data_IF_181485387182
#
_entry.id   IF_181485387182
#
_cell.length_a   1.000
_cell.length_b   1.000
_cell.length_c   1.000
_cell.angle_alpha   90.00
_cell.angle_beta   90.00
_cell.angle_gamma   90.00
#
_symmetry.space_group_name_H-M   'P 1'
#
loop_
_entity.id
_entity.type
_entity.pdbx_description
1 polymer ?
#
# COMPACT_ATOMS: atom_id res chain seq x y z
N UNK A 1 23.10 -3.28 -20.24
CA UNK A 1 24.14 -3.33 -21.66
C UNK A 1 23.69 -2.51 -22.26
N UNK A 2 22.35 -2.15 -22.53
CA UNK A 2 22.42 -1.07 -23.61
C UNK A 2 22.66 1.09 -23.28
N UNK A 3 22.46 0.84 -22.04
CA UNK A 3 23.11 2.47 -21.66
C UNK A 3 24.15 2.45 -21.77
N UNK A 4 25.06 1.49 -21.13
CA UNK A 4 26.55 1.47 -21.30
C UNK A 4 27.35 1.82 -22.44
N UNK A 5 26.65 1.41 -23.69
CA UNK A 5 27.44 2.04 -25.04
C UNK A 5 26.93 3.00 -25.57
N UNK A 6 25.89 4.04 -24.77
CA UNK A 6 25.47 5.44 -25.58
C UNK A 6 26.24 6.41 -24.61
N UNK A 7 26.26 6.13 -23.44
CA UNK A 7 26.72 7.52 -22.19
C UNK A 7 28.61 7.13 -22.00
N UNK A 8 28.67 5.89 -21.85
CA UNK A 8 30.10 5.30 -21.26
C UNK A 8 30.09 5.81 -19.51
N UNK A 9 28.67 5.69 -19.19
CA UNK A 9 28.23 5.98 -17.43
C UNK A 9 27.63 4.40 -17.43
N UNK A 10 28.16 3.77 -15.87
CA UNK A 10 27.53 2.47 -15.40
C UNK A 10 26.23 3.34 -14.72
N UNK A 11 25.21 2.39 -15.34
CA UNK A 11 24.34 2.66 -14.97
C UNK A 11 23.65 2.65 -13.47
N UNK A 12 24.45 2.17 -12.43
CA UNK A 12 24.27 1.44 -11.00
C UNK A 12 25.26 3.22 -10.75
N UNK A 13 26.52 3.53 -11.16
CA UNK A 13 26.71 4.95 -10.37
C UNK A 13 25.76 6.25 -11.10
N UNK A 14 25.55 5.90 -12.24
CA UNK A 14 24.90 7.10 -12.14
C UNK A 14 23.19 6.95 -11.37
N UNK A 15 22.63 6.39 -10.92
CA UNK A 15 21.80 6.31 -9.97
C UNK A 15 22.17 6.47 -9.08
N UNK A 16 22.95 5.94 -8.31
CA UNK A 16 23.70 6.33 -7.02
C UNK A 16 23.71 8.00 -6.78
N UNK A 17 24.43 8.47 -7.95
CA UNK A 17 25.04 9.88 -8.14
C UNK A 17 23.66 10.36 -8.01
N UNK A 18 22.61 10.57 -8.61
CA UNK A 18 21.54 10.75 -8.94
C UNK A 18 20.54 11.21 -7.36
N UNK A 19 20.59 9.68 -6.74
CA UNK A 19 20.21 9.41 -5.78
C UNK A 19 20.79 10.33 -4.22
N UNK A 20 22.05 10.30 -4.67
CA UNK A 20 22.37 11.44 -3.87
C UNK A 20 23.02 12.79 -4.02
N UNK A 21 22.79 13.09 -5.35
CA UNK A 21 22.38 15.20 -5.62
C UNK A 21 21.16 15.35 -4.98
N UNK A 22 20.06 14.12 -5.19
CA UNK A 22 18.91 14.58 -4.89
C UNK A 22 18.80 15.01 -3.39
N UNK A 23 19.54 13.63 -2.49
CA UNK A 23 19.33 14.04 -0.95
C UNK A 23 20.44 15.23 -0.83
N UNK A 24 21.10 15.32 -1.30
CA UNK A 24 22.19 16.54 -1.00
C UNK A 24 21.26 18.11 -1.40
N UNK A 25 20.62 17.73 -2.32
CA UNK A 25 19.83 18.90 -3.15
C UNK A 25 18.37 19.15 -1.87
N UNK A 26 17.96 18.52 -1.54
CA UNK A 26 16.75 18.16 -0.28
C UNK A 26 17.33 18.63 0.82
N UNK A 27 18.57 18.03 1.33
CA UNK A 27 19.09 17.94 2.93
C UNK A 27 19.41 19.82 2.92
N UNK A 28 20.82 20.17 1.73
CA UNK A 28 21.24 21.22 1.94
C UNK A 28 20.24 22.73 1.72
N UNK A 29 18.98 22.16 0.33
CA UNK A 29 17.88 23.42 0.15
C UNK A 29 17.07 23.36 1.82
N UNK A 30 16.91 22.40 2.62
CA UNK A 30 16.74 22.80 3.57
C UNK A 30 16.95 23.42 4.76
N UNK A 31 18.27 23.55 5.04
CA UNK A 31 19.19 24.26 5.62
C UNK A 31 19.14 25.83 5.19
N UNK A 32 19.40 26.04 3.38
CA UNK A 32 20.13 26.89 3.03
C UNK A 32 18.87 27.64 2.92
N UNK A 33 17.90 27.44 2.35
CA UNK A 33 16.11 27.94 1.88
C UNK A 33 14.98 27.23 2.62
N UNK A 34 15.40 27.48 4.11
CA UNK A 34 14.55 27.15 4.94
C UNK A 34 12.40 27.32 4.76
N UNK A 35 12.34 28.08 4.46
CA UNK A 35 11.47 28.65 4.78
C UNK A 35 10.58 27.89 3.22
N UNK A 36 11.00 28.17 2.19
CA UNK A 36 11.20 27.55 0.58
C UNK A 36 10.96 26.05 0.97
N UNK A 37 12.21 25.26 0.73
CA UNK A 37 12.17 23.87 0.84
C UNK A 37 11.64 23.37 2.20
N UNK A 38 12.15 23.24 3.02
CA UNK A 38 11.54 22.95 4.51
C UNK A 38 10.12 23.20 4.66
N UNK A 39 9.75 24.46 4.85
CA UNK A 39 8.47 24.69 5.64
C UNK A 39 7.14 24.40 4.87
N UNK A 40 7.78 25.42 3.22
CA UNK A 40 6.30 25.52 2.29
C UNK A 40 6.65 24.05 1.10
N UNK A 41 7.36 23.18 1.29
CA UNK A 41 7.55 22.06 0.26
C UNK A 41 7.17 20.50 0.97
N UNK A 42 8.76 20.23 1.42
CA UNK A 42 9.01 19.43 2.53
C UNK A 42 7.77 19.21 3.57
N UNK A 43 7.60 20.07 4.83
CA UNK A 43 6.71 19.96 5.69
C UNK A 43 5.09 20.08 5.24
N UNK A 44 4.95 21.03 4.12
CA UNK A 44 3.78 21.51 3.85
C UNK A 44 2.87 19.74 3.42
N UNK A 45 3.87 19.34 2.20
CA UNK A 45 3.15 18.22 1.33
C UNK A 45 3.46 16.92 2.10
N UNK A 46 4.74 16.57 2.90
CA UNK A 46 5.50 15.65 2.92
C UNK A 46 5.10 14.98 4.56
N UNK A 47 5.81 15.69 5.65
CA UNK A 47 5.70 15.64 6.56
C UNK A 47 4.57 16.61 7.57
N UNK A 48 3.98 17.57 7.31
CA UNK A 48 3.25 17.97 8.29
C UNK A 48 1.42 17.32 8.10
N UNK A 49 1.50 16.23 6.75
CA UNK A 49 -0.32 15.67 7.03
C UNK A 49 0.35 14.60 7.94
N UNK A 50 1.59 13.77 7.76
CA UNK A 50 2.14 12.39 9.00
C UNK A 50 1.69 13.31 10.17
N UNK A 51 2.22 14.27 10.36
CA UNK A 51 2.44 14.94 11.63
C UNK A 51 1.11 15.18 12.62
N UNK A 52 -0.08 15.90 11.37
CA UNK A 52 -1.64 16.19 11.62
C UNK A 52 -2.07 14.22 12.18
N UNK A 53 -1.82 13.67 11.69
CA UNK A 53 -2.38 12.44 11.51
C UNK A 53 -1.60 11.73 12.92
N UNK A 54 -0.74 11.96 13.10
CA UNK A 54 0.19 11.18 14.48
C UNK A 54 -0.52 11.30 15.69
N UNK A 55 -0.97 12.59 15.35
CA UNK A 55 -1.94 13.25 16.27
C UNK A 55 -3.09 13.52 16.70
N UNK A 56 -3.53 12.78 15.83
CA UNK A 56 -5.32 12.71 15.24
C UNK A 56 -5.99 14.23 15.21
N UNK A 57 -5.53 14.67 14.32
CA UNK A 57 -5.96 16.25 14.29
C UNK A 57 -6.13 16.48 12.97
N UNK A 58 -7.22 17.20 12.66
CA UNK A 58 -7.81 18.19 11.80
C UNK A 58 -6.76 18.31 10.81
N UNK A 59 -6.08 19.10 10.91
CA UNK A 59 -4.75 19.59 10.79
C UNK A 59 -3.54 20.36 11.21
N UNK A 60 -2.11 20.30 11.03
CA UNK A 60 -1.49 20.60 11.71
C UNK A 60 -0.84 22.33 11.35
N UNK A 61 -0.43 23.02 11.96
CA UNK A 61 -0.58 24.67 11.60
C UNK A 61 1.16 25.00 11.93
N UNK A 62 1.86 25.63 10.82
CA UNK A 62 3.04 26.07 10.76
C UNK A 62 3.11 27.31 11.26
N UNK A 63 4.02 27.51 12.48
CA UNK A 63 4.32 29.19 12.50
C UNK A 63 4.97 29.21 13.69
N UNK A 64 6.85 29.35 13.43
CA UNK A 64 7.54 29.33 14.42
C UNK A 64 7.83 27.95 15.05
N UNK A 65 6.53 27.09 15.25
CA UNK A 65 6.65 25.79 15.81
C UNK A 65 5.20 25.06 15.05
N UNK A 66 5.46 23.91 15.61
CA UNK A 66 4.15 23.17 15.18
C UNK A 66 3.22 22.90 16.05
N UNK A 67 1.79 23.09 15.29
CA UNK A 67 0.85 23.04 16.54
C UNK A 67 -0.41 21.85 15.93
N UNK A 68 -0.89 21.05 16.45
CA UNK A 68 -1.86 20.36 15.75
C UNK A 68 -3.41 20.85 16.81
N UNK A 69 -4.35 21.13 15.22
CA UNK A 69 -5.51 21.67 15.20
C UNK A 69 -6.36 20.82 15.13
N UNK A 70 -8.06 20.67 15.55
CA UNK A 70 -8.92 20.07 16.13
C UNK A 70 -10.13 20.44 15.55
N UNK A 71 -10.14 21.40 14.48
CA UNK A 71 -11.80 21.73 14.13
C UNK A 71 -11.13 22.57 12.93
N UNK A 72 -11.57 22.16 11.83
CA UNK A 72 -12.00 22.64 10.66
C UNK A 72 -11.96 24.51 10.59
N UNK A 73 -12.59 24.91 11.75
CA UNK A 73 -12.59 26.24 11.69
C UNK A 73 -11.48 26.99 12.09
N UNK A 74 -10.69 25.93 13.09
CA UNK A 74 -9.24 26.52 13.52
C UNK A 74 -8.31 26.25 12.18
N UNK A 75 -7.95 25.51 11.85
CA UNK A 75 -7.28 25.01 10.74
C UNK A 75 -7.33 26.02 9.14
N UNK A 76 -8.88 26.74 9.29
CA UNK A 76 -8.83 28.03 8.42
C UNK A 76 -8.80 29.14 8.81
N UNK A 77 -8.69 29.46 10.41
CA UNK A 77 -8.12 30.58 11.20
C UNK A 77 -7.02 30.73 10.22
N UNK A 78 -5.86 29.59 10.85
CA UNK A 78 -4.36 29.56 10.59
C UNK A 78 -4.17 29.89 9.10
N UNK A 79 -5.19 29.16 8.32
CA UNK A 79 -4.91 29.16 6.76
C UNK A 79 -4.58 30.94 6.77
N UNK A 80 -6.30 31.64 7.09
CA UNK A 80 -6.50 33.19 6.91
C UNK A 80 -5.30 34.37 7.65
N UNK A 81 -4.65 33.60 8.46
CA UNK A 81 -3.68 34.08 9.10
C UNK A 81 -2.63 33.86 8.37
N UNK A 82 -2.35 33.37 7.43
CA UNK A 82 -0.97 33.16 6.57
C UNK A 82 -0.35 32.01 6.92
N UNK A 83 -0.53 31.22 8.27
CA UNK A 83 0.27 30.13 8.82
C UNK A 83 0.18 29.05 7.91
N UNK A 84 1.09 27.99 7.75
CA UNK A 84 1.32 27.14 6.76
C UNK A 84 0.45 25.46 7.38
N UNK A 85 -0.71 25.37 6.67
CA UNK A 85 -1.31 24.39 6.91
C UNK A 85 -1.29 23.19 6.12
N UNK A 86 -1.16 21.60 6.71
CA UNK A 86 -1.06 20.45 5.97
C UNK A 86 -2.49 19.74 7.11
N UNK A 87 -2.80 19.28 5.61
CA UNK A 87 -3.75 18.06 6.32
C UNK A 87 -3.70 16.75 6.57
N UNK A 88 -3.83 15.68 7.20
CA UNK A 88 -4.22 14.41 6.99
C UNK A 88 -4.50 13.85 5.10
N UNK A 89 -3.65 13.13 5.10
CA UNK A 89 -3.70 12.07 3.65
C UNK A 89 -2.52 13.10 2.67
N UNK A 90 -2.95 12.84 1.23
CA UNK A 90 -2.51 12.96 0.15
C UNK A 90 -2.91 14.68 -0.82
N UNK A 91 -2.11 15.08 -0.88
CA UNK A 91 -2.10 16.16 -2.17
C UNK A 91 -1.64 15.65 -3.08
N UNK A 92 -1.99 15.98 -4.25
CA UNK A 92 -1.55 15.60 -5.58
C UNK A 92 -0.14 16.12 -6.07
N UNK A 93 0.18 17.24 -4.90
CA UNK A 93 2.03 17.29 -5.13
C UNK A 93 2.83 16.06 -4.53
N UNK A 94 2.10 15.40 -3.34
CA UNK A 94 3.00 14.31 -2.66
C UNK A 94 2.36 13.19 -3.36
N UNK A 95 1.34 12.77 -3.89
CA UNK A 95 1.26 11.76 -5.03
C UNK A 95 2.10 12.22 -5.61
N UNK A 96 1.70 12.73 -6.51
CA UNK A 96 3.08 12.61 -7.67
C UNK A 96 4.63 12.56 -7.35
N UNK A 97 5.09 13.04 -6.09
CA UNK A 97 6.21 13.25 -5.49
C UNK A 97 6.81 11.43 -4.94
N UNK A 98 5.67 10.83 -4.56
CA UNK A 98 6.02 9.34 -4.11
C UNK A 98 5.95 8.05 -5.25
N UNK A 99 5.27 9.32 -6.33
CA UNK A 99 4.92 8.36 -7.53
C UNK A 99 6.87 8.44 -8.17
N UNK A 100 6.75 9.51 -8.09
CA UNK A 100 8.68 9.98 -8.84
C UNK A 100 9.49 9.23 -7.90
N UNK A 101 9.47 9.07 -6.59
CA UNK A 101 10.08 8.53 -5.67
C UNK A 101 10.13 6.52 -5.95
N UNK A 102 8.74 6.37 -5.82
CA UNK A 102 8.76 5.04 -5.96
C UNK A 102 9.35 4.52 -7.81
N UNK A 103 9.01 5.11 -8.67
CA UNK A 103 9.56 4.83 -9.87
C UNK A 103 10.92 4.46 -9.73
N UNK A 104 11.93 5.98 -9.56
CA UNK A 104 12.72 5.76 -9.20
C UNK A 104 13.92 4.92 -8.33
N UNK A 105 13.24 4.61 -7.83
CA UNK A 105 13.58 3.61 -6.22
C UNK A 105 13.64 1.88 -6.46
N UNK A 106 12.52 1.75 -7.90
CA UNK A 106 12.15 0.20 -8.61
C UNK A 106 13.43 0.35 -9.33
N UNK A 107 14.11 1.58 -9.84
CA UNK A 107 15.42 1.26 -10.27
C UNK A 107 16.28 0.36 -9.93
N UNK A 108 16.37 1.33 -8.03
CA UNK A 108 17.27 0.93 -7.20
C UNK A 108 17.50 -0.67 -6.80
N UNK A 109 16.26 -0.94 -6.44
CA UNK A 109 15.83 -2.29 -6.00
C UNK A 109 16.15 -3.34 -7.31
N UNK A 110 16.04 -3.00 -8.63
CA UNK A 110 16.52 -3.91 -9.61
C UNK A 110 18.24 -3.98 -10.17
N UNK A 111 18.73 -2.91 -9.63
CA UNK A 111 20.23 -2.99 -9.39
C UNK A 111 20.43 -4.12 -8.33
N UNK A 112 20.03 -3.77 -6.93
CA UNK A 112 20.15 -4.46 -6.12
C UNK A 112 20.18 -5.92 -6.14
N UNK A 113 18.63 -6.60 -6.75
CA UNK A 113 18.60 -7.47 -7.08
C UNK A 113 19.74 -8.60 -7.91
N UNK A 114 20.03 -7.50 -9.23
CA UNK A 114 21.21 -8.01 -10.32
C UNK A 114 22.30 -8.17 -9.26
N UNK A 115 23.00 -7.16 -7.78
CA UNK A 115 23.97 -7.77 -7.65
C UNK A 115 23.78 -8.82 -6.36
N UNK A 116 22.83 -8.56 -5.77
CA UNK A 116 22.75 -10.06 -5.37
C UNK A 116 22.57 -10.96 -6.20
N UNK A 117 22.44 -11.24 -7.40
CA UNK A 117 22.32 -12.51 -8.23
C UNK A 117 21.13 -13.05 -8.39
N UNK A 118 19.89 -12.56 -7.42
CA UNK A 118 18.74 -12.85 -6.90
C UNK A 118 17.65 -12.14 -7.99
N UNK A 119 16.39 -13.05 -8.36
CA UNK A 119 14.98 -12.30 -8.44
C UNK A 119 15.02 -13.05 -9.82
N UNK A 120 15.68 -14.02 -10.68
CA UNK A 120 15.11 -14.73 -12.01
C UNK A 120 14.44 -15.32 -11.77
N UNK A 121 14.25 -15.84 -10.58
CA UNK A 121 13.46 -17.48 -10.64
C UNK A 121 12.28 -16.65 -10.25
N UNK A 122 10.85 -17.30 -10.57
CA UNK A 122 9.27 -16.96 -9.98
C UNK A 122 9.24 -17.18 -8.60
N UNK A 123 10.13 -17.79 -8.16
CA UNK A 123 9.99 -17.78 -6.48
C UNK A 123 10.41 -16.98 -5.42
N UNK A 124 10.94 -15.90 -5.97
CA UNK A 124 10.72 -14.43 -5.34
C UNK A 124 9.42 -13.82 -5.10
N UNK A 125 8.73 -13.96 -6.18
CA UNK A 125 7.04 -13.11 -6.42
C UNK A 125 6.50 -14.08 -5.43
N UNK A 126 6.42 -15.32 -4.85
CA UNK A 126 5.33 -15.73 -4.38
C UNK A 126 6.06 -16.20 -2.90
N UNK A 127 7.32 -15.71 -2.23
CA UNK A 127 8.10 -15.56 -1.11
C UNK A 127 7.74 -14.39 -0.90
N UNK A 128 7.45 -13.04 -1.55
CA UNK A 128 7.11 -11.97 -0.75
C UNK A 128 5.75 -11.87 -0.99
N UNK A 129 4.64 -12.77 -0.76
CA UNK A 129 3.36 -12.30 -0.93
C UNK A 129 3.11 -12.24 0.60
N UNK A 130 3.93 -13.19 1.51
CA UNK A 130 3.30 -12.73 3.05
C UNK A 130 3.82 -11.27 3.53
N UNK A 131 4.18 -10.78 2.72
CA UNK A 131 5.00 -9.42 3.44
C UNK A 131 3.58 -8.16 2.95
N UNK A 132 3.46 -8.56 1.71
CA UNK A 132 1.89 -7.61 1.23
C UNK A 132 0.58 -7.80 1.97
N UNK A 133 0.51 -9.10 2.52
CA UNK A 133 -0.92 -9.05 3.24
C UNK A 133 -0.32 -8.73 4.82
N UNK A 134 1.02 -8.56 5.50
CA UNK A 134 1.66 -8.10 6.38
C UNK A 134 1.50 -6.92 6.61
N UNK A 135 2.22 -5.69 4.67
CA UNK A 135 1.32 -4.28 5.27
C UNK A 135 0.46 -4.06 4.79
N UNK A 136 -0.94 -4.80 4.92
CA UNK A 136 -2.05 -4.24 4.51
C UNK A 136 -2.23 -4.56 6.10
N UNK A 137 -2.33 -5.48 6.63
CA UNK A 137 -2.35 -5.71 8.59
C UNK A 137 -1.91 -4.59 9.38
N UNK A 138 -0.19 -4.40 9.22
CA UNK A 138 0.44 -3.26 9.83
C UNK A 138 -0.05 -1.95 9.43
N UNK A 139 -0.90 -1.85 8.70
CA UNK A 139 -2.17 -0.41 8.02
C UNK A 139 -3.24 -0.58 9.14
N UNK A 140 -3.59 -1.57 9.09
CA UNK A 140 -4.81 -1.63 10.04
C UNK A 140 -4.56 -1.36 11.61
N UNK A 141 -3.24 -1.62 11.62
CA UNK A 141 -2.48 -1.67 13.53
C UNK A 141 -2.48 -0.31 13.61
N UNK A 142 -2.28 0.94 12.51
CA UNK A 142 -2.18 2.06 12.68
C UNK A 142 -4.04 2.92 12.83
N UNK A 143 -4.98 2.10 11.74
CA UNK A 143 -5.89 2.77 11.53
C UNK A 143 -6.77 1.92 12.80
N UNK A 144 -6.50 1.30 13.96
CA UNK A 144 -7.29 0.87 15.16
C UNK A 144 -6.29 1.66 15.73
N UNK A 145 -5.42 1.94 15.72
CA UNK A 145 -4.56 3.02 16.85
C UNK A 145 -5.13 4.47 16.49
N UNK A 146 -5.47 5.09 15.45
CA UNK A 146 -6.17 6.38 15.29
C UNK A 146 -7.70 5.78 15.35
N UNK A 147 -8.00 5.30 15.65
CA UNK A 147 -10.09 4.91 16.13
C UNK A 147 -9.65 5.40 17.74
N UNK A 148 -8.59 5.40 18.03
CA UNK A 148 -9.04 5.55 19.88
C UNK A 148 -9.54 7.21 20.22
N UNK A 149 -10.45 7.08 21.23
CA UNK A 149 -11.03 8.51 21.18
C UNK A 149 -9.78 9.29 22.07
N UNK A 150 -10.42 10.26 21.87
CA UNK A 150 -9.48 11.67 22.60
C UNK A 150 -9.31 11.52 24.21
N UNK A 151 -8.18 11.44 24.89
CA UNK A 151 -8.18 11.38 26.21
C UNK A 151 -7.89 9.68 26.64
N UNK A 152 -7.90 8.90 25.71
CA UNK A 152 -7.42 7.52 26.41
C UNK A 152 -5.93 7.71 25.34
N UNK A 153 -5.28 6.71 25.93
CA UNK A 153 -3.83 5.91 25.77
C UNK A 153 -3.80 5.46 24.68
N UNK A 154 -2.68 6.02 23.30
CA UNK A 154 -3.22 5.15 21.85
C UNK A 154 -2.07 4.06 22.33
N UNK A 155 -1.75 2.49 21.86
CA UNK A 155 -1.07 1.75 22.20
C UNK A 155 0.29 1.82 21.30
N UNK A 156 0.41 2.79 20.51
CA UNK A 156 1.37 3.95 19.82
C UNK A 156 1.32 5.06 19.56
N UNK A 157 2.22 5.85 20.43
CA UNK A 157 1.84 7.37 20.54
C UNK A 157 3.06 7.31 19.80
N UNK A 158 3.09 8.83 19.51
CA UNK A 158 3.81 9.97 18.90
C UNK A 158 5.04 9.75 19.42
N UNK A 159 6.59 9.38 18.87
CA UNK A 159 6.45 9.72 17.41
C UNK A 159 6.36 8.35 16.77
N UNK A 160 6.60 7.14 17.45
CA UNK A 160 6.71 5.58 16.71
C UNK A 160 5.32 5.72 16.02
N UNK A 161 4.61 6.17 16.09
CA UNK A 161 3.30 5.53 15.07
C UNK A 161 3.15 6.41 13.98
N UNK A 162 4.40 7.18 14.05
CA UNK A 162 4.79 8.17 12.40
C UNK A 162 5.23 7.07 11.44
N UNK A 163 5.73 5.57 11.88
CA UNK A 163 6.40 5.02 11.03
C UNK A 163 5.39 3.93 10.59
N UNK A 164 4.13 3.95 10.84
CA UNK A 164 3.10 2.92 10.22
C UNK A 164 1.84 3.76 9.62
N UNK A 165 2.18 4.97 10.00
CA UNK A 165 1.21 6.23 9.45
C UNK A 165 1.51 6.55 7.27
N UNK A 166 0.28 6.19 6.91
CA UNK A 166 0.59 6.95 5.39
C UNK A 166 1.41 8.36 5.05
N UNK A 167 2.50 7.90 4.48
CA UNK A 167 2.98 6.61 3.42
C UNK A 167 3.93 6.58 3.88
N UNK A 168 4.81 6.83 5.03
CA UNK A 168 5.95 6.17 6.05
C UNK A 168 5.54 4.92 5.79
N UNK A 169 4.91 4.53 6.18
CA UNK A 169 4.94 3.05 6.21
C UNK A 169 5.66 1.97 5.42
N UNK A 170 5.12 2.40 3.97
CA UNK A 170 5.72 1.53 2.66
C UNK A 170 7.29 1.48 2.43
N UNK A 171 7.74 3.11 3.42
CA UNK A 171 9.30 2.83 3.56
C UNK A 171 9.51 1.77 5.03
N UNK A 172 8.45 1.85 5.71
CA UNK A 172 9.05 1.03 7.19
C UNK A 172 8.72 -0.44 6.90
N UNK A 173 7.70 -1.05 5.73
CA UNK A 173 7.31 -1.97 5.16
C UNK A 173 8.74 -2.64 4.51
N UNK A 174 9.30 -1.81 3.59
CA UNK A 174 10.44 -1.74 2.54
C UNK A 174 11.49 -2.12 3.29
N UNK A 175 11.59 -1.77 4.51
CA UNK A 175 13.33 -1.95 5.08
C UNK A 175 13.07 -3.21 5.70
N UNK A 176 12.20 -3.24 6.78
CA UNK A 176 11.62 -4.70 6.99
C UNK A 176 11.63 -5.87 5.86
N UNK A 177 11.67 -5.84 4.70
CA UNK A 177 11.40 -6.65 4.09
C UNK A 177 12.72 -6.60 3.13
N UNK A 178 13.55 -5.71 3.20
CA UNK A 178 14.98 -5.52 2.58
C UNK A 178 15.52 -6.69 3.43
N UNK A 179 15.32 -6.14 4.80
CA UNK A 179 16.17 -6.63 6.17
C UNK A 179 16.45 -8.25 5.69
N UNK A 180 14.89 -8.41 5.82
CA UNK A 180 14.50 -9.95 5.90
C UNK A 180 15.33 -10.97 4.56
N UNK A 181 15.01 -9.57 3.27
CA UNK A 181 15.78 -10.31 2.20
C UNK A 181 17.23 -10.89 2.44
N UNK A 182 17.77 -9.81 2.82
CA UNK A 182 19.49 -9.91 2.94
C UNK A 182 19.79 -10.61 4.13
N UNK A 183 19.17 -11.13 4.96
CA UNK A 183 19.26 -11.88 6.26
C UNK A 183 19.06 -13.52 5.35
N UNK A 184 17.91 -13.73 4.75
CA UNK A 184 17.22 -14.91 3.97
C UNK A 184 18.54 -15.15 2.83
N UNK A 185 18.95 -14.46 2.14
CA UNK A 185 20.28 -14.65 1.44
C UNK A 185 21.46 -14.86 1.93
N UNK A 186 21.91 -14.13 3.24
CA UNK A 186 22.89 -14.96 3.37
C UNK A 186 22.64 -16.09 4.68
N UNK A 187 21.49 -16.27 4.55
CA UNK A 187 21.32 -17.78 5.33
C UNK A 187 21.24 -18.98 4.38
N UNK A 188 21.00 -18.55 3.21
CA UNK A 188 21.19 -19.42 1.76
C UNK A 188 22.37 -19.70 1.27
N UNK A 189 23.17 -18.23 1.38
CA UNK A 189 24.68 -18.47 1.11
C UNK A 189 25.27 -19.29 1.78
N UNK A 190 25.01 -19.02 3.70
CA UNK A 190 25.71 -19.82 4.85
C UNK A 190 25.34 -21.10 4.68
N UNK A 191 24.74 -21.65 3.73
CA UNK A 191 24.46 -23.03 3.68
C UNK A 191 23.27 -23.45 4.98
N UNK A 192 22.90 -22.32 5.56
CA UNK A 192 21.81 -22.77 6.42
C UNK A 192 20.51 -22.75 5.75
N UNK A 193 19.86 -22.37 4.65
CA UNK A 193 18.75 -22.79 4.22
C UNK A 193 19.18 -22.82 2.34
N UNK A 194 18.28 -23.79 1.92
CA UNK A 194 18.63 -24.78 0.63
C UNK A 194 18.28 -23.74 -0.34
N UNK A 195 17.11 -22.50 -0.34
CA UNK A 195 16.97 -21.70 -0.84
C UNK A 195 16.91 -20.49 0.31
N UNK A 196 16.64 -18.84 -0.53
CA UNK A 196 16.77 -17.71 0.23
C UNK A 196 15.20 -17.82 0.20
N UNK A 197 14.10 -18.49 -0.64
CA UNK A 197 13.22 -17.84 -1.01
C UNK A 197 12.17 -18.29 0.50
N UNK A 198 12.85 -19.49 0.64
CA UNK A 198 12.12 -20.56 1.86
C UNK A 198 11.76 -19.41 3.46
N UNK A 199 13.48 -18.91 4.05
CA UNK A 199 13.49 -18.10 5.26
C UNK A 199 12.81 -16.49 4.78
N UNK A 200 12.46 -16.48 3.60
CA UNK A 200 11.50 -15.15 2.91
C UNK A 200 10.31 -15.26 3.61
N UNK A 201 9.65 -16.28 2.97
CA UNK A 201 8.40 -16.97 2.76
C UNK A 201 7.63 -16.58 4.27
N UNK A 202 8.79 -17.79 4.94
CA UNK A 202 8.55 -18.03 6.60
C UNK A 202 8.42 -16.90 7.30
N UNK A 203 9.40 -15.76 7.70
CA UNK A 203 9.51 -14.97 7.77
C UNK A 203 8.21 -13.66 8.18
N UNK A 204 8.24 -13.64 6.74
CA UNK A 204 6.87 -13.04 6.43
C UNK A 204 5.68 -13.07 6.85
N UNK A 205 5.27 -14.83 6.68
CA UNK A 205 4.27 -15.44 7.43
C UNK A 205 4.33 -14.94 9.43
N UNK A 206 5.12 -15.09 9.82
CA UNK A 206 5.41 -14.90 10.75
C UNK A 206 4.99 -13.49 11.08
N UNK A 207 5.48 -12.44 10.82
CA UNK A 207 5.07 -11.44 10.46
C UNK A 207 3.75 -10.79 10.51
N UNK A 208 3.11 -11.45 9.56
CA UNK A 208 1.71 -11.22 9.09
C UNK A 208 1.07 -11.89 10.41
N UNK A 209 1.04 -13.19 10.86
CA UNK A 209 0.50 -13.85 11.83
C UNK A 209 0.72 -12.89 13.18
N UNK A 210 1.60 -12.66 13.47
CA UNK A 210 1.93 -11.64 14.59
C UNK A 210 1.18 -10.07 14.61
N UNK A 211 1.08 -9.87 13.61
CA UNK A 211 0.16 -8.87 13.66
C UNK A 211 -0.92 -8.93 13.42
N UNK A 212 -1.90 -9.53 12.72
CA UNK A 212 -3.28 -10.22 12.63
C UNK A 212 -3.63 -10.83 14.39
N UNK A 213 -2.42 -11.40 15.07
CA UNK A 213 -2.87 -11.78 16.49
C UNK A 213 -2.74 -10.76 17.44
N UNK A 214 -1.94 -9.45 16.91
CA UNK A 214 -1.84 -8.62 17.75
C UNK A 214 -2.96 -7.90 17.40
N UNK A 215 -3.79 -7.59 16.35
CA UNK A 215 -4.89 -6.65 16.15
C UNK A 215 -6.33 -7.79 16.81
N UNK A 216 -5.75 -8.96 16.86
CA UNK A 216 -7.36 -9.98 17.07
C UNK A 216 -7.53 -9.89 19.10
N UNK A 217 -5.90 -9.96 19.67
CA UNK A 217 -6.05 -9.27 20.87
C UNK A 217 -6.18 -7.82 21.31
N UNK A 218 -5.72 -6.70 20.58
CA UNK A 218 -5.68 -5.07 21.02
C UNK A 218 -7.46 -5.59 20.71
N UNK A 219 -8.17 -5.67 19.69
CA UNK A 219 -9.36 -5.39 19.19
C UNK A 219 -10.68 -5.64 20.32
N UNK A 220 -10.29 -7.03 20.67
CA UNK A 220 -11.25 -7.83 21.82
C UNK A 220 -11.58 -7.47 22.69
N UNK A 221 -9.98 -6.89 23.31
CA UNK A 221 -9.38 -6.52 24.93
C UNK A 221 -9.66 -5.07 24.86
N UNK A 222 -9.19 -4.05 24.22
CA UNK A 222 -8.92 -3.02 24.27
C UNK A 222 -9.90 -2.03 23.57
N UNK A 223 -10.18 -2.12 21.83
CA UNK A 223 -10.66 -1.42 21.46
C UNK A 223 -12.24 -1.29 20.98
N UNK A 224 -12.70 -2.82 21.49
CA UNK A 224 -14.21 -2.85 21.74
C UNK A 224 -15.00 -2.77 22.71
N UNK A 225 -14.92 -2.62 23.28
CA UNK A 225 -14.89 -1.27 24.68
C UNK A 225 -15.32 -0.05 24.78
N UNK A 226 -14.43 0.31 23.80
CA UNK A 226 -14.01 1.79 23.61
C UNK A 226 -14.48 2.63 22.65
N UNK A 227 -14.52 1.48 21.39
CA UNK A 227 -14.91 1.95 20.05
C UNK A 227 -16.36 1.31 19.99
N UNK A 228 -17.47 2.31 19.39
CA UNK A 228 -18.88 1.58 18.89
C UNK A 228 -18.81 1.01 18.07
N UNK A 229 -18.91 -0.42 18.08
CA UNK A 229 -18.55 -1.68 16.45
C UNK A 229 -17.06 -2.00 16.04
N UNK A 230 -16.32 -1.82 17.24
CA UNK A 230 -15.35 -2.53 17.22
C UNK A 230 -15.19 -3.65 17.64
N UNK A 231 -15.20 -5.06 17.11
CA UNK A 231 -15.34 -6.33 16.86
C UNK A 231 -14.38 -7.47 16.39
N UNK A 232 -15.13 -8.66 16.10
CA UNK A 232 -14.24 -9.36 15.55
C UNK A 232 -15.88 -9.75 14.32
N UNK A 233 -15.44 -9.90 13.32
CA UNK A 233 -16.40 -10.48 12.35
C UNK A 233 -15.79 -11.21 10.89
N UNK A 234 -15.47 -12.14 11.42
CA UNK A 234 -14.15 -13.51 10.61
C UNK A 234 -15.09 -13.06 9.34
N UNK A 235 -15.80 -13.88 9.39
CA UNK A 235 -16.97 -13.88 8.14
C UNK A 235 -16.87 -12.99 7.03
N UNK A 236 -16.57 -11.76 7.59
CA UNK A 236 -16.15 -10.94 6.38
C UNK A 236 -14.80 -11.16 5.62
N UNK A 237 -13.80 -11.41 6.68
CA UNK A 237 -12.63 -12.16 5.55
C UNK A 237 -12.74 -13.52 5.24
N UNK A 238 -13.67 -14.68 5.27
CA UNK A 238 -14.38 -15.10 4.61
C UNK A 238 -14.81 -15.16 3.61
N UNK A 239 -15.70 -13.93 3.38
CA UNK A 239 -16.76 -13.88 2.14
C UNK A 239 -15.44 -13.40 1.23
N UNK A 240 -15.00 -12.16 1.66
CA UNK A 240 -13.73 -11.51 0.99
C UNK A 240 -12.63 -12.59 0.08
N UNK A 241 -12.08 -12.98 0.60
CA UNK A 241 -11.48 -14.51 0.01
C UNK A 241 -12.05 -15.11 -0.41
N UNK A 242 -13.27 -15.84 -0.19
CA UNK A 242 -13.58 -17.18 -1.13
C UNK A 242 -14.29 -16.24 -2.33
N UNK A 243 -15.17 -15.08 -2.20
CA UNK A 243 -15.67 -14.06 -3.55
C UNK A 243 -14.54 -14.14 -4.63
N UNK A 244 -13.34 -13.63 -3.92
CA UNK A 244 -12.14 -13.28 -5.03
C UNK A 244 -11.12 -14.26 -4.99
N UNK A 245 -11.22 -15.43 -4.72
CA UNK A 245 -10.76 -16.55 -5.01
C UNK A 245 -11.29 -17.00 -6.33
N UNK A 246 -13.03 -17.09 -5.92
CA UNK A 246 -13.50 -17.28 -7.13
C UNK A 246 -13.85 -17.01 -8.27
N UNK A 247 -13.88 -15.38 -8.30
CA UNK A 247 -13.46 -14.43 -9.53
C UNK A 247 -12.14 -14.74 -10.46
N UNK A 248 -11.13 -14.92 -9.36
CA UNK A 248 -9.80 -14.70 -10.22
C UNK A 248 -9.94 -16.29 -10.49
N UNK A 249 -10.07 -17.29 -9.88
CA UNK A 249 -10.31 -18.92 -10.68
C UNK A 249 -11.26 -18.77 -12.00
N UNK A 250 -12.40 -18.06 -12.05
CA UNK A 250 -13.07 -18.06 -13.18
C UNK A 250 -12.35 -17.47 -14.02
N UNK A 251 -12.01 -15.89 -14.14
CA UNK A 251 -11.22 -15.53 -14.67
C UNK A 251 -10.33 -16.15 -15.54
N UNK A 252 -9.15 -16.78 -14.46
CA UNK A 252 -8.11 -17.32 -14.90
C UNK A 252 -8.56 -18.56 -16.02
N UNK A 253 -8.76 -19.35 -15.45
CA UNK A 253 -10.15 -20.26 -16.27
C UNK A 253 -10.63 -19.89 -17.70
N UNK A 254 -11.43 -18.96 -17.46
CA UNK A 254 -11.95 -18.54 -18.83
C UNK A 254 -10.59 -17.98 -19.56
N UNK A 255 -9.39 -17.27 -19.01
CA UNK A 255 -8.50 -16.78 -20.04
C UNK A 255 -7.76 -18.25 -20.57
N UNK A 256 -7.19 -18.80 -19.93
CA UNK A 256 -6.68 -20.10 -20.56
C UNK A 256 -7.39 -21.29 -21.15
N UNK A 257 -9.14 -20.81 -21.14
CA UNK A 257 -9.35 -21.57 -21.48
C UNK A 257 -9.46 -21.08 -23.52
N UNK A 258 -10.27 -19.60 -23.27
CA UNK A 258 -10.88 -18.95 -24.56
C UNK A 258 -9.75 -17.85 -24.85
N UNK A 259 -8.48 -17.62 -24.43
CA UNK A 259 -7.60 -16.53 -24.58
C UNK A 259 -5.92 -16.93 -23.81
N UNK A 260 -5.46 -18.68 -24.35
CA UNK A 260 -4.56 -19.03 -23.71
C UNK A 260 -3.23 -17.79 -23.86
N UNK A 261 -2.82 -17.29 -24.74
CA UNK A 261 -2.12 -15.81 -24.77
C UNK A 261 -1.75 -15.13 -23.66
N UNK A 262 -3.17 -14.92 -22.82
CA UNK A 262 -3.19 -14.17 -22.30
C UNK A 262 -2.18 -14.63 -20.86
N UNK A 263 -2.36 -15.52 -20.80
CA UNK A 263 -1.69 -16.33 -19.58
C UNK A 263 -0.54 -17.24 -19.53
N UNK A 264 -0.12 -17.56 -21.11
CA UNK A 264 0.94 -18.19 -21.32
C UNK A 264 2.19 -17.85 -20.61
N UNK A 265 2.67 -16.27 -20.73
CA UNK A 265 4.16 -15.66 -20.08
C UNK A 265 3.84 -15.85 -18.34
N UNK A 266 2.69 -15.58 -17.67
CA UNK A 266 2.38 -15.39 -16.03
C UNK A 266 2.11 -16.75 -15.29
N UNK A 267 1.73 -17.83 -16.10
CA UNK A 267 1.20 -19.06 -15.35
C UNK A 267 0.53 -18.40 -14.06
N UNK A 268 0.67 -19.35 -13.13
CA UNK A 268 0.19 -18.94 -11.72
C UNK A 268 0.36 -17.63 -10.83
N UNK A 269 1.36 -16.78 -11.32
CA UNK A 269 1.47 -15.48 -11.27
C UNK A 269 0.28 -15.09 -11.64
N UNK A 270 -0.01 -15.01 -12.61
CA UNK A 270 -1.31 -14.53 -13.34
C UNK A 270 -2.62 -14.27 -12.62
N UNK A 271 -2.82 -15.38 -11.82
CA UNK A 271 -3.91 -16.52 -11.01
C UNK A 271 -3.48 -15.41 -10.05
N UNK A 272 -2.10 -15.38 -9.17
CA UNK A 272 -2.13 -14.65 -7.96
C UNK A 272 -2.20 -13.01 -8.11
N UNK A 273 -1.97 -12.73 -9.52
CA UNK A 273 -2.07 -10.69 -9.10
C UNK A 273 -3.77 -10.74 -9.63
N UNK A 274 -4.55 -11.41 -10.19
CA UNK A 274 -5.92 -11.21 -10.73
C UNK A 274 -6.59 -11.46 -8.87
N UNK A 275 -6.41 -12.33 -8.27
CA UNK A 275 -6.57 -12.32 -6.94
C UNK A 275 -6.29 -11.39 -6.05
N UNK A 276 -5.30 -10.89 -6.05
CA UNK A 276 -4.69 -9.93 -5.10
C UNK A 276 -5.92 -8.46 -5.36
N UNK A 277 -5.88 -8.17 -7.10
CA UNK A 277 -6.80 -6.89 -7.23
C UNK A 277 -8.38 -7.24 -7.19
N UNK A 278 -8.83 -8.81 -7.15
CA UNK A 278 -10.12 -9.00 -6.85
C UNK A 278 -10.28 -9.21 -5.22
N UNK A 279 -9.34 -9.22 -4.38
CA UNK A 279 -9.42 -9.03 -3.20
C UNK A 279 -9.64 -7.28 -2.73
N UNK A 280 -8.83 -6.44 -3.33
CA UNK A 280 -9.09 -5.18 -3.28
C UNK A 280 -10.50 -4.81 -3.56
N UNK A 281 -10.98 -4.83 -4.89
CA UNK A 281 -12.17 -4.33 -5.48
C UNK A 281 -13.47 -5.24 -4.52
N UNK A 282 -13.07 -6.39 -4.27
CA UNK A 282 -14.24 -7.25 -2.90
C UNK A 282 -14.52 -6.25 -1.95
N UNK A 283 -13.43 -6.08 -1.36
CA UNK A 283 -13.63 -5.66 -0.10
C UNK A 283 -13.90 -4.47 -0.03
N UNK A 284 -13.23 -3.52 -1.08
CA UNK A 284 -14.17 -2.26 -1.27
C UNK A 284 -15.63 -2.08 -1.29
N UNK A 285 -16.19 -3.28 -2.14
CA UNK A 285 -17.47 -3.33 -2.43
C UNK A 285 -18.28 -3.59 -0.72
N UNK A 286 -17.74 -4.68 -0.02
CA UNK A 286 -18.53 -4.78 1.03
C UNK A 286 -18.09 -3.94 2.09
N UNK A 287 -17.23 -3.25 2.20
CA UNK A 287 -16.45 -1.88 3.31
C UNK A 287 -17.80 -0.83 2.65
N UNK A 288 -17.77 -0.35 1.14
CA UNK A 288 -18.29 0.65 0.66
C UNK A 288 -20.30 0.18 0.58
N UNK A 289 -20.85 -0.50 0.34
CA UNK A 289 -21.55 -0.45 0.23
C UNK A 289 -23.09 -1.74 0.86
N UNK A 290 -21.70 -2.79 1.34
CA UNK A 290 -22.90 -3.83 2.06
C UNK A 290 -22.66 -4.04 3.36
N UNK A 291 -21.54 -3.18 4.48
CA UNK A 291 -21.33 -2.99 5.29
C UNK A 291 -22.67 -3.21 6.35
N UNK A 292 -23.76 -2.73 5.90
CA UNK A 292 -25.07 -3.01 6.92
C UNK A 292 -25.57 -4.14 6.97
N UNK A 293 -25.03 -5.48 6.17
CA UNK A 293 -25.92 -6.91 5.77
C UNK A 293 -24.73 -7.33 6.66
N UNK A 294 -23.47 -7.18 7.12
CA UNK A 294 -22.69 -7.52 7.69
C UNK A 294 -22.49 -7.29 9.33
N UNK A 295 -23.18 -6.12 9.59
CA UNK A 295 -24.05 -5.63 10.84
C UNK A 295 -22.60 -4.60 11.59
N UNK A 296 -21.91 -4.22 10.52
CA UNK A 296 -20.55 -3.54 10.56
C UNK A 296 -21.40 -2.07 10.93
N UNK A 297 -20.83 -1.26 11.51
CA UNK A 297 -21.36 0.33 12.06
C UNK A 297 -20.98 1.40 11.52
N UNK A 298 -20.33 0.99 10.39
CA UNK A 298 -19.34 2.49 10.10
C UNK A 298 -19.91 2.99 8.64
N UNK A 299 -19.58 3.92 8.44
CA UNK A 299 -19.97 3.95 6.54
C UNK A 299 -18.34 4.13 6.17
N UNK A 300 -17.64 3.60 4.90
CA UNK A 300 -16.32 3.71 4.35
C UNK A 300 -16.42 4.75 3.89
N UNK A 301 -15.23 5.63 3.71
CA UNK A 301 -15.21 6.39 3.15
C UNK A 301 -13.82 6.34 1.98
N UNK A 302 -13.60 6.41 0.58
CA UNK A 302 -12.30 6.28 0.16
C UNK A 302 -11.30 7.58 0.39
N UNK A 303 -10.00 6.78 0.56
CA UNK A 303 -8.62 7.62 0.87
C UNK A 303 -7.98 8.25 -0.09
N UNK A 304 -8.14 7.49 -1.25
CA UNK A 304 -7.55 7.97 -2.67
C UNK A 304 -8.45 9.08 -3.71
N UNK A 305 -8.11 9.89 -4.43
CA UNK A 305 -8.45 10.71 -5.05
C UNK A 305 -9.26 9.98 -6.96
N UNK A 306 -8.40 8.73 -6.84
CA UNK A 306 -9.08 7.98 -8.29
C UNK A 306 -10.21 7.19 -7.45
N UNK A 307 -9.89 6.50 -6.44
CA UNK A 307 -11.49 6.08 -5.91
C UNK A 307 -12.51 6.40 -5.90
N UNK A 308 -12.60 7.78 -5.45
CA UNK A 308 -13.20 8.42 -5.05
C UNK A 308 -14.23 9.48 -6.32
N UNK A 309 -12.65 9.47 -7.29
CA UNK A 309 -13.66 9.80 -8.34
C UNK A 309 -14.45 8.80 -9.36
N UNK A 310 -13.70 7.03 -9.12
CA UNK A 310 -14.45 6.39 -9.63
C UNK A 310 -16.13 5.88 -9.50
N UNK A 311 -16.37 6.44 -8.29
CA UNK A 311 -17.32 6.35 -7.06
C UNK A 311 -18.24 7.33 -7.56
N UNK A 312 -17.74 8.52 -7.42
CA UNK A 312 -18.64 9.46 -8.26
C UNK A 312 -19.04 9.86 -9.56
N UNK A 313 -18.01 8.97 -10.58
CA UNK A 313 -18.55 8.60 -11.82
C UNK A 313 -19.84 8.07 -11.85
N UNK A 314 -19.63 6.79 -11.48
CA UNK A 314 -20.47 5.45 -11.21
C UNK A 314 -22.11 5.90 -10.36
N UNK A 315 -22.10 7.04 -8.97
CA UNK A 315 -23.26 7.90 -9.48
C UNK A 315 -23.99 9.03 -10.15
N UNK A 316 -22.94 9.14 -11.24
CA UNK A 316 -23.36 9.90 -12.14
C UNK A 316 -23.67 9.36 -13.57
N UNK A 317 -23.87 7.93 -13.49
CA UNK A 317 -24.28 7.24 -14.48
C UNK A 317 -24.87 6.05 -14.34
N UNK A 318 -24.86 5.51 -13.47
CA UNK A 318 -25.79 4.17 -13.28
C UNK A 318 -26.94 4.21 -13.15
N UNK A 319 -28.27 3.77 -12.73
CA UNK A 319 -29.94 3.84 -12.92
C UNK A 319 -29.68 3.98 -11.12
N UNK A 320 -30.63 4.66 -10.56
CA UNK A 320 -30.82 4.89 -9.10
C UNK A 320 -31.41 3.83 -8.45
N UNK A 321 -32.11 2.94 -9.85
CA UNK A 321 -32.39 1.51 -9.35
C UNK A 321 -31.33 0.31 -8.95
N UNK A 322 -30.50 0.65 -9.69
CA UNK A 322 -29.46 -0.34 -9.57
C UNK A 322 -28.47 0.14 -8.53
N UNK A 323 -27.78 1.48 -8.33
CA UNK A 323 -27.25 2.33 -7.18
C UNK A 323 -28.09 1.43 -5.76
N UNK A 324 -29.52 1.41 -6.02
CA UNK A 324 -30.18 1.34 -4.35
C UNK A 324 -30.05 -0.42 -4.37
N UNK A 325 -30.06 -1.31 -5.24
CA UNK A 325 -29.77 -2.65 -5.20
C UNK A 325 -28.77 -3.06 -4.84
N UNK A 326 -27.41 -2.55 -5.60
CA UNK A 326 -26.49 -2.98 -5.40
C UNK A 326 -25.37 -2.41 -4.77
N UNK A 327 -25.12 -1.13 -4.62
CA UNK A 327 -23.94 -0.07 -4.11
C UNK A 327 -23.82 0.45 -5.66
N UNK A 328 -22.28 1.64 -5.19
CA UNK A 328 -21.84 2.59 -6.18
C UNK A 328 -20.12 2.17 -6.38
N UNK A 329 -20.01 1.13 -5.38
CA UNK A 329 -18.58 0.39 -5.37
C UNK A 329 -17.87 -1.18 -6.68
N UNK A 330 -18.87 -0.96 -6.80
CA UNK A 330 -19.00 -2.20 -8.02
C UNK A 330 -17.92 -1.91 -9.20
N UNK A 331 -17.97 -0.48 -9.92
CA UNK A 331 -17.09 -0.02 -11.12
C UNK A 331 -15.98 -0.37 -11.00
N UNK A 332 -15.25 0.12 -9.23
CA UNK A 332 -13.80 -0.49 -8.81
C UNK A 332 -13.45 -1.07 -9.03
N UNK A 333 -14.63 -2.53 -8.79
CA UNK A 333 -14.13 -3.94 -8.75
C UNK A 333 -13.82 -4.45 -10.18
N UNK A 334 -14.90 -4.02 -11.35
CA UNK A 334 -14.73 -4.07 -12.75
C UNK A 334 -13.31 -3.44 -13.14
N UNK A 335 -13.03 -2.22 -12.87
CA UNK A 335 -11.56 -1.73 -13.32
C UNK A 335 -10.62 -2.03 -12.85
N UNK A 336 -10.41 -2.99 -11.66
CA UNK A 336 -9.65 -3.24 -11.10
C UNK A 336 -8.85 -4.88 -11.64
N UNK A 337 -10.20 -5.66 -12.40
CA UNK A 337 -9.91 -6.29 -13.00
C UNK A 337 -9.66 -6.67 -14.03
N UNK A 338 -10.27 -5.00 -14.68
CA UNK A 338 -9.69 -5.36 -16.15
C UNK A 338 -8.56 -4.98 -16.07
N UNK A 339 -7.91 -3.70 -15.46
CA UNK A 339 -6.17 -3.80 -15.40
C UNK A 339 -5.54 -5.04 -15.26
N UNK A 340 -5.92 -5.56 -14.24
CA UNK A 340 -5.33 -7.03 -13.79
C UNK A 340 -5.07 -7.55 -15.00
N UNK A 341 -6.00 -8.25 -15.70
CA UNK A 341 -5.98 -8.80 -17.04
C UNK A 341 -5.30 -7.62 -17.58
N UNK A 342 -5.29 -6.73 -18.39
CA UNK A 342 -4.13 -6.15 -19.16
C UNK A 342 -2.72 -6.12 -18.62
N UNK A 343 -2.47 -6.23 -17.57
CA UNK A 343 -1.18 -6.34 -16.82
C UNK A 343 -0.36 -7.81 -17.44
N UNK A 344 -1.78 -9.03 -16.64
CA UNK A 344 -1.19 -10.49 -17.27
C UNK A 344 -1.11 -10.78 -18.49
N UNK A 345 -1.67 -10.04 -19.70
CA UNK A 345 -1.42 -9.88 -21.00
C UNK A 345 -0.36 -9.20 -21.35
N UNK A 346 -0.18 -8.33 -21.19
CA UNK A 346 1.57 -7.69 -21.15
C UNK A 346 2.86 -8.63 -20.99
N UNK A 347 2.30 -9.09 -19.77
CA UNK A 347 3.97 -9.84 -19.03
C UNK A 347 3.98 -10.91 -19.72
N UNK A 348 4.13 -11.53 -21.63
CA UNK A 348 4.16 -12.38 -22.09
C UNK A 348 5.63 -13.17 -21.81
N UNK A 349 5.66 -14.18 -22.42
CA UNK A 349 6.55 -14.99 -22.58
C UNK A 349 8.11 -14.52 -22.74
N UNK A 350 7.97 -13.55 -24.03
CA UNK A 350 8.96 -13.18 -24.04
C UNK A 350 9.77 -11.84 -23.15
N UNK A 351 8.60 -11.13 -22.47
CA UNK A 351 9.17 -10.44 -21.12
C UNK A 351 10.21 -11.05 -20.39
N UNK A 352 9.60 -12.90 -19.83
CA UNK A 352 9.91 -13.31 -19.15
C UNK A 352 11.46 -13.78 -19.42
N UNK A 353 11.86 -14.16 -20.62
CA UNK A 353 12.77 -14.48 -21.12
C UNK A 353 14.25 -13.77 -20.88
N UNK A 354 13.48 -12.48 -22.15
CA UNK A 354 14.34 -11.43 -21.93
C UNK A 354 14.43 -10.96 -20.81
N UNK A 355 13.87 -10.65 -19.85
CA UNK A 355 13.97 -9.53 -18.97
C UNK A 355 13.54 -10.16 -17.41
N UNK A 356 13.76 -11.12 -16.95
CA UNK A 356 13.24 -11.89 -16.03
C UNK A 356 12.82 -11.23 -14.51
N UNK A 357 14.29 -10.45 -14.19
CA UNK A 357 14.18 -9.82 -13.14
C UNK A 357 13.56 -8.41 -13.14
N UNK A 358 12.89 -8.05 -14.16
CA UNK A 358 12.34 -6.71 -14.40
C UNK A 358 10.89 -7.60 -14.16
N UNK A 359 10.45 -8.04 -15.07
CA UNK A 359 9.04 -8.53 -15.08
C UNK A 359 8.86 -9.44 -13.48
N UNK A 360 9.56 -10.11 -12.93
CA UNK A 360 9.26 -10.19 -11.23
C UNK A 360 9.06 -9.12 -10.47
N UNK A 361 9.82 -8.34 -10.64
CA UNK A 361 10.00 -6.86 -9.96
C UNK A 361 8.87 -6.53 -10.22
N UNK A 362 8.23 -5.91 -11.03
CA UNK A 362 7.07 -5.23 -12.11
C UNK A 362 6.07 -5.95 -11.28
N UNK A 363 5.73 -7.19 -11.23
CA UNK A 363 4.17 -7.99 -10.92
C UNK A 363 4.74 -7.98 -9.39
N UNK A 364 5.47 -8.00 -9.14
CA UNK A 364 6.04 -7.55 -7.25
C UNK A 364 4.80 -6.29 -6.94
N UNK A 365 5.40 -5.75 -7.60
CA UNK A 365 4.78 -4.00 -7.24
C UNK A 365 3.46 -3.78 -7.52
N UNK A 366 2.95 -4.66 -8.80
CA UNK A 366 1.62 -4.75 -9.33
C UNK A 366 0.83 -5.22 -8.45
N UNK A 367 1.41 -6.75 -7.75
CA UNK A 367 0.32 -7.25 -6.80
C UNK A 367 0.42 -6.43 -5.31
N UNK A 368 1.21 -5.67 -5.25
CA UNK A 368 1.52 -5.08 -4.01
C UNK A 368 0.40 -4.13 -4.05
N UNK A 369 0.02 -3.40 -5.13
CA UNK A 369 -1.32 -2.33 -5.02
C UNK A 369 -2.34 -2.83 -5.21
N UNK A 370 -2.42 -4.35 -5.43
CA UNK A 370 -4.07 -4.85 -5.10
C UNK A 370 -4.04 -5.36 -4.05
N UNK A 371 -3.34 -6.27 -3.71
CA UNK A 371 -2.95 -7.28 -2.28
C UNK A 371 -2.86 -6.34 -0.86
N UNK A 372 -1.88 -5.03 -0.74
CA UNK A 372 -1.87 -4.32 0.43
C UNK A 372 -3.24 -3.77 0.83
N UNK A 373 -4.04 -2.98 -0.06
CA UNK A 373 -5.30 -2.31 0.17
C UNK A 373 -6.32 -3.39 0.14
N UNK A 374 -6.05 -4.35 -0.43
CA UNK A 374 -7.65 -4.91 -0.17
C UNK A 374 -7.21 -5.47 0.87
N UNK A 375 -6.11 -6.55 1.43
CA UNK A 375 -6.31 -6.65 2.74
C UNK A 375 -6.24 -6.22 4.16
N UNK A 376 -5.92 -4.29 4.06
CA UNK A 376 -6.26 -3.29 4.57
C UNK A 376 -7.86 -3.43 4.57
N UNK A 377 -8.69 -3.21 3.67
CA UNK A 377 -9.76 -2.64 3.60
C UNK A 377 -10.82 -4.18 4.09
N UNK A 378 -10.39 -5.49 3.67
CA UNK A 378 -10.64 -6.94 4.27
C UNK A 378 -10.47 -6.65 5.82
N UNK A 379 -9.35 -6.15 6.64
CA UNK A 379 -8.85 -6.69 7.78
C UNK A 379 -9.85 -5.42 8.73
N UNK A 380 -9.86 -4.12 8.02
CA UNK A 380 -10.94 -3.15 8.82
C UNK A 380 -12.18 -3.99 9.07
N UNK A 381 -12.58 -4.02 7.68
CA UNK A 381 -14.07 -4.59 8.12
C UNK A 381 -14.21 -5.75 8.85
N UNK A 382 -13.59 -7.01 8.96
CA UNK A 382 -13.44 -7.99 9.95
C UNK A 382 -13.48 -7.81 11.41
N UNK A 383 -12.37 -6.34 11.62
CA UNK A 383 -12.22 -5.68 13.10
C UNK A 383 -13.29 -4.48 13.49
N UNK A 384 -14.42 -4.43 12.26
CA UNK A 384 -15.20 -3.41 12.99
C UNK A 384 -14.48 -2.08 13.09
N UNK A 385 -13.39 -1.06 12.06
CA UNK A 385 -12.39 -0.34 12.33
C UNK A 385 -12.79 0.78 10.99
#
# INVERSE_FOLDING_TARGET
MELEGRTGVDPVRAWLAAAAAAVVALAGGSIVFRELVYERFLWKYFWGPVYADANNAVCAARNGGVEPLYSQAACQEAAAAGRIVAEPGYTLVSEVGYAVTLIFMLAGVLFLLRGLGIGRERGLFFALIPFMFFGGALRVVEDANDSVPEGVEQAIAYPLNSLIISPVIYFTVFGITLATLLAAVWLARSGHAERYEYPLFAAGTVYLLATVGYLAYFVTTSLASAVRGAGSYPMVTVVVVVLSLLIAGVIHAALERFAPTVTAGTGLIGFVVLFGHALDGVANVLAADWAAVFGLPFSYSPKHPVNEFIISLAQGVLPPSVIETIGTAWPFLLVKIVAATLVVYIFDEQIFEESPRYAILLLIAILAVGLGPGTRDMLRATFGI
#
